data_IF_243635516995
#
_entry.id   IF_243635516995
#
_cell.length_a   1.000
_cell.length_b   1.000
_cell.length_c   1.000
_cell.angle_alpha   90.00
_cell.angle_beta   90.00
_cell.angle_gamma   90.00
#
_symmetry.space_group_name_H-M   'P 1'
#
loop_
_entity.id
_entity.type
_entity.pdbx_description
1 polymer ?
#
# COMPACT_ATOMS: atom_id res chain seq x y z
N UNK A 1 16.79 18.66 4.24
CA UNK A 1 17.03 17.11 3.79
C UNK A 1 17.72 16.51 5.55
N UNK A 2 16.77 15.31 5.57
CA UNK A 2 17.42 14.97 6.57
C UNK A 2 17.80 13.31 6.31
N UNK A 3 19.35 12.63 6.94
CA UNK A 3 19.65 11.48 6.47
C UNK A 3 18.75 10.78 7.19
N UNK A 4 19.24 9.57 7.39
CA UNK A 4 18.78 8.40 7.85
C UNK A 4 19.41 6.77 7.39
N UNK A 5 19.56 6.81 8.21
CA UNK A 5 20.74 5.54 8.64
C UNK A 5 19.81 3.61 8.35
N UNK A 6 20.17 2.59 7.87
CA UNK A 6 19.59 1.74 8.01
C UNK A 6 20.63 0.56 7.72
N UNK A 7 20.32 -0.12 8.77
CA UNK A 7 21.10 -1.61 8.80
C UNK A 7 20.79 -2.68 8.04
N UNK A 8 21.06 -3.37 7.61
CA UNK A 8 20.73 -4.93 6.46
C UNK A 8 21.86 -5.78 6.93
N UNK A 9 21.58 -7.26 7.19
CA UNK A 9 22.32 -8.54 6.54
C UNK A 9 23.02 -8.44 5.14
N UNK A 10 23.85 -8.93 5.22
CA UNK A 10 25.17 -8.72 4.20
C UNK A 10 23.91 -8.97 2.83
N UNK A 11 23.77 -10.52 2.62
CA UNK A 11 22.96 -10.31 1.59
C UNK A 11 21.79 -9.71 0.69
N UNK A 12 20.98 -9.09 1.76
CA UNK A 12 20.33 -8.00 1.76
C UNK A 12 21.09 -6.95 1.18
N UNK A 13 22.30 -6.14 1.53
CA UNK A 13 22.78 -5.30 1.29
C UNK A 13 23.82 -5.68 0.19
N UNK A 14 23.89 -6.42 -0.02
CA UNK A 14 24.34 -7.23 -1.56
C UNK A 14 23.50 -7.08 -2.78
N UNK A 15 21.97 -7.69 -2.31
CA UNK A 15 20.81 -6.84 -3.28
C UNK A 15 20.28 -5.24 -3.83
N UNK A 16 20.37 -5.14 -2.42
CA UNK A 16 20.29 -3.93 -2.11
C UNK A 16 21.48 -2.74 -3.22
N UNK A 17 22.10 -2.75 -3.42
CA UNK A 17 23.49 -2.72 -4.08
C UNK A 17 23.66 -2.38 -5.22
N UNK A 18 23.19 -3.01 -5.73
CA UNK A 18 21.99 -3.42 -7.16
C UNK A 18 21.55 -2.39 -7.38
N UNK A 19 20.99 -1.44 -6.74
CA UNK A 19 19.89 -0.40 -7.37
C UNK A 19 20.38 0.93 -6.20
N UNK A 20 21.95 1.34 -6.32
CA UNK A 20 22.41 2.04 -5.59
C UNK A 20 22.09 3.59 -6.29
N UNK A 21 22.11 3.59 -7.44
CA UNK A 21 21.45 4.64 -8.36
C UNK A 21 20.15 5.15 -8.04
N UNK A 22 19.09 3.85 -7.54
CA UNK A 22 17.71 4.24 -7.75
C UNK A 22 17.07 3.85 -6.18
N UNK A 23 18.11 3.97 -5.27
CA UNK A 23 17.53 3.70 -4.13
C UNK A 23 16.72 4.59 -3.34
N UNK A 24 16.57 5.96 -3.46
CA UNK A 24 15.46 6.50 -3.91
C UNK A 24 14.16 6.51 -4.32
N UNK A 25 14.33 5.54 -5.40
CA UNK A 25 12.95 5.14 -5.85
C UNK A 25 12.38 3.67 -4.98
N UNK A 26 13.45 2.84 -5.17
CA UNK A 26 13.58 1.61 -4.20
C UNK A 26 12.61 2.04 -2.69
N UNK A 27 13.08 2.81 -1.91
CA UNK A 27 12.60 3.20 -0.69
C UNK A 27 11.09 3.69 -0.29
N UNK A 28 10.94 4.25 -2.17
CA UNK A 28 9.17 5.01 -2.39
C UNK A 28 8.60 3.76 -2.53
N UNK A 29 8.53 3.12 -3.51
CA UNK A 29 8.04 1.96 -3.73
C UNK A 29 7.56 1.10 -2.72
N UNK A 30 8.89 0.89 -1.79
CA UNK A 30 8.64 0.05 -0.29
C UNK A 30 7.61 0.97 0.41
N UNK A 31 7.79 2.04 0.77
CA UNK A 31 7.07 3.04 1.44
C UNK A 31 5.30 3.04 0.86
N UNK A 32 5.31 3.01 -0.17
CA UNK A 32 3.43 2.57 -1.07
C UNK A 32 2.80 1.55 -0.65
N UNK A 33 3.74 0.58 -0.96
CA UNK A 33 3.66 -0.60 -0.71
C UNK A 33 3.10 -1.01 0.72
N UNK A 34 4.07 -0.28 1.51
CA UNK A 34 3.96 -0.56 3.10
C UNK A 34 2.32 -0.27 3.75
N UNK A 35 2.10 1.27 3.01
CA UNK A 35 0.99 2.03 3.15
C UNK A 35 -0.30 1.31 3.22
N UNK A 36 -0.59 0.14 1.97
CA UNK A 36 -1.19 -0.38 0.92
C UNK A 36 -1.70 -1.69 2.16
N UNK A 37 -0.76 -2.06 2.79
CA UNK A 37 -0.66 -3.37 3.71
C UNK A 37 -1.15 -2.73 4.74
N UNK A 38 -0.78 -1.75 5.53
CA UNK A 38 -1.14 -1.16 6.70
C UNK A 38 -2.83 -0.80 6.53
N UNK A 39 -3.05 -0.63 5.69
CA UNK A 39 -4.59 -0.04 5.23
C UNK A 39 -5.52 -0.86 5.27
N UNK A 40 -5.05 -2.11 4.60
CA UNK A 40 -5.42 -3.19 4.14
C UNK A 40 -5.73 -3.77 5.69
N UNK A 41 -5.10 -4.04 6.49
CA UNK A 41 -4.74 -4.45 7.88
C UNK A 41 -6.05 -3.98 9.13
N UNK A 42 -6.01 -2.65 8.75
CA UNK A 42 -7.15 -1.70 9.30
C UNK A 42 -8.39 -1.94 8.69
N UNK A 43 -8.84 -2.51 7.45
CA UNK A 43 -9.85 -2.70 6.67
C UNK A 43 -10.50 -3.70 7.21
N UNK A 44 -9.23 -5.01 7.07
CA UNK A 44 -9.69 -6.42 7.17
C UNK A 44 -9.97 -6.45 8.63
N UNK A 45 -9.78 -6.00 10.14
CA UNK A 45 -10.03 -5.75 11.12
C UNK A 45 -11.25 -5.20 11.11
N UNK A 46 -11.69 -4.34 10.80
CA UNK A 46 -13.01 -3.33 11.00
C UNK A 46 -12.93 -2.61 11.39
N UNK A 47 -11.54 -2.23 11.65
CA UNK A 47 -11.27 -1.00 12.29
C UNK A 47 -11.17 0.66 11.27
N UNK A 48 -11.67 0.35 9.97
CA UNK A 48 -11.68 1.57 9.34
C UNK A 48 -12.33 1.32 8.13
N UNK A 49 -13.58 1.82 7.94
CA UNK A 49 -14.15 1.46 6.21
C UNK A 49 -13.45 1.34 5.17
N UNK A 50 -14.40 0.91 3.90
CA UNK A 50 -12.88 0.77 2.72
C UNK A 50 -12.52 2.00 2.31
N UNK A 51 -13.59 2.99 2.42
CA UNK A 51 -13.38 4.63 2.08
C UNK A 51 -11.94 4.93 2.78
N UNK A 52 -12.39 4.98 4.04
CA UNK A 52 -11.26 5.41 5.01
C UNK A 52 -9.78 4.83 4.64
N UNK A 53 -10.00 3.85 4.46
CA UNK A 53 -9.07 2.67 3.84
C UNK A 53 -8.30 3.24 3.01
N UNK A 54 -8.59 3.41 1.67
CA UNK A 54 -8.59 4.47 0.70
C UNK A 54 -7.33 5.55 0.64
N UNK A 55 -8.35 6.30 1.44
CA UNK A 55 -7.43 7.62 2.00
C UNK A 55 -6.27 7.40 2.76
N UNK A 56 -6.51 6.55 3.37
CA UNK A 56 -5.12 6.28 4.11
C UNK A 56 -3.71 5.72 3.53
N UNK A 57 -4.25 4.68 2.30
CA UNK A 57 -3.54 4.43 1.51
C UNK A 57 -2.85 5.53 0.51
N UNK A 58 -3.49 6.25 0.75
CA UNK A 58 -2.78 7.74 -0.51
C UNK A 58 -3.94 7.31 -1.83
N UNK A 59 -4.79 6.67 -2.23
CA UNK A 59 -5.20 6.41 -3.42
C UNK A 59 -6.71 6.55 -3.70
N UNK A 60 -7.42 6.63 -4.68
CA UNK A 60 -8.44 6.54 -4.58
C UNK A 60 -9.41 4.72 -4.60
N UNK A 61 -10.69 4.79 -4.36
CA UNK A 61 -11.47 3.65 -4.14
C UNK A 61 -11.51 2.43 -4.91
N UNK A 62 -11.26 2.90 -6.15
CA UNK A 62 -11.48 1.58 -7.55
C UNK A 62 -10.08 1.01 -7.16
N UNK A 63 -8.88 1.79 -7.26
CA UNK A 63 -7.35 1.51 -7.09
C UNK A 63 -7.04 0.24 -6.12
N UNK A 64 -7.69 0.70 -4.60
CA UNK A 64 -7.70 0.66 -3.54
C UNK A 64 -8.17 -1.35 -3.29
N UNK A 65 -9.58 -1.15 -4.41
CA UNK A 65 -10.24 -2.36 -4.29
C UNK A 65 -9.12 -3.69 -5.21
N UNK A 66 -9.09 -2.57 -6.38
CA UNK A 66 -7.97 -3.68 -7.13
C UNK A 66 -6.89 -3.93 -6.04
N UNK A 67 -6.24 -3.59 -5.34
CA UNK A 67 -5.22 -3.61 -4.49
C UNK A 67 -5.59 -4.78 -3.42
N UNK A 68 -6.71 -4.41 -2.61
CA UNK A 68 -7.34 -5.66 -1.75
C UNK A 68 -7.25 -7.18 -2.61
N UNK A 69 -7.63 -6.91 -3.87
CA UNK A 69 -8.43 -8.07 -4.45
C UNK A 69 -6.50 -8.94 -4.40
N UNK A 70 -5.93 -8.20 -5.32
CA UNK A 70 -4.48 -8.60 -5.52
C UNK A 70 -3.76 -9.15 -3.88
N UNK A 71 -4.54 -8.75 -2.65
CA UNK A 71 -4.04 -9.33 -1.37
C UNK A 71 -5.03 -10.41 -1.03
N UNK A 72 -5.58 -10.81 -1.79
CA UNK A 72 -6.95 -11.87 -1.24
C UNK A 72 -8.17 -11.16 -0.74
N UNK A 73 -8.18 -10.23 -0.30
CA UNK A 73 -9.12 -9.70 0.47
C UNK A 73 -10.01 -9.28 -0.54
N UNK A 74 -11.82 -9.95 -0.04
CA UNK A 74 -12.90 -9.49 -0.92
C UNK A 74 -13.55 -8.03 -0.42
N UNK A 75 -13.28 -6.90 -0.67
CA UNK A 75 -13.99 -6.11 -0.08
C UNK A 75 -15.66 -6.33 -0.10
N UNK A 76 -16.86 -5.86 0.71
CA UNK A 76 -17.88 -5.96 1.00
C UNK A 76 -18.34 -4.96 -0.37
N UNK A 77 -19.61 -5.37 -1.31
CA UNK A 77 -19.87 -4.30 -1.87
C UNK A 77 -20.88 -4.11 -1.41
N UNK A 78 -21.85 -2.42 -1.32
CA UNK A 78 -23.06 -1.93 -1.26
C UNK A 78 -23.53 -1.31 -2.39
N UNK A 79 -25.02 -1.51 -2.30
CA UNK A 79 -25.66 -0.96 -3.78
C UNK A 79 -25.30 0.82 -4.25
N UNK A 80 -24.68 1.44 -3.14
CA UNK A 80 -24.23 2.69 -2.70
C UNK A 80 -22.95 2.88 -3.84
N UNK A 81 -22.16 1.76 -3.29
CA UNK A 81 -20.50 1.22 -4.27
C UNK A 81 -20.74 1.58 -5.25
N UNK A 82 -21.20 0.16 -5.62
CA UNK A 82 -21.94 0.12 -7.43
C UNK A 82 -22.17 1.47 -7.98
N UNK A 83 -23.18 2.15 -7.20
CA UNK A 83 -23.53 3.64 -7.83
C UNK A 83 -22.52 4.40 -7.96
N UNK A 84 -21.09 4.63 -7.00
CA UNK A 84 -20.18 5.60 -7.01
C UNK A 84 -19.08 4.92 -7.85
N UNK A 85 -19.36 3.37 -8.21
CA UNK A 85 -18.32 2.97 -9.37
C UNK A 85 -18.77 3.63 -10.51
N UNK A 86 -19.56 3.53 -10.99
CA UNK A 86 -20.83 3.68 -12.54
C UNK A 86 -20.60 5.02 -13.56
N UNK A 87 -20.91 5.67 -12.07
CA UNK A 87 -20.96 7.30 -12.76
C UNK A 87 -19.56 7.67 -13.08
#
# INVERSE_FOLDING_TARGET
>A
MRQVTLEFPDELAQTISQYQDRLKELVLLGLLQFKIQESLMLYTRGLVSLARAAELAGMDRPTFIRQARAFGVRPRWSERMVQEELA
#
